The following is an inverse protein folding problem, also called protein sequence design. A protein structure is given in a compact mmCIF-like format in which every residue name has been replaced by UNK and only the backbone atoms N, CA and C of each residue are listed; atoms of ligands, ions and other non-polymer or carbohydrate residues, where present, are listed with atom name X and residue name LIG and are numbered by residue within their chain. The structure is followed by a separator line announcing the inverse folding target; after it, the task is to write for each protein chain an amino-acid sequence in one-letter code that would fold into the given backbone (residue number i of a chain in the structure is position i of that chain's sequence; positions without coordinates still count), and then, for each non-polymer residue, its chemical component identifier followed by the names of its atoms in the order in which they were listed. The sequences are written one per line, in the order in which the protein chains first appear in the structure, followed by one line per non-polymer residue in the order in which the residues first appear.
data_IF_172199387604
#
_entry.id   IF_172199387604
#
_cell.length_a   1.000
_cell.length_b   1.000
_cell.length_c   1.000
_cell.angle_alpha   90.00
_cell.angle_beta   90.00
_cell.angle_gamma   90.00
#
_symmetry.space_group_name_H-M   'P 1'
#
loop_
_entity.id
_entity.type
_entity.pdbx_description
1 polymer ?
#
# COMPACT_ATOMS: atom_id res chain seq x y z
N UNK A 1 -23.13 -0.72 -3.05
CA UNK A 1 -22.02 0.52 -3.64
C UNK A 1 -20.50 -0.33 -3.29
N UNK A 2 -19.97 -0.30 -3.69
CA UNK A 2 -18.28 -0.92 -3.53
C UNK A 2 -17.31 0.70 -3.18
N UNK A 3 -17.40 0.20 -1.89
CA UNK A 3 -16.22 1.12 -0.98
C UNK A 3 -15.01 0.55 -1.20
N UNK A 4 -14.29 1.44 -1.19
CA UNK A 4 -12.34 0.98 -1.44
C UNK A 4 -12.14 1.51 -0.49
N UNK A 5 -11.31 0.85 0.26
CA UNK A 5 -10.53 1.53 1.55
C UNK A 5 -9.26 1.89 0.72
N UNK A 6 -8.84 2.70 1.53
CA UNK A 6 -7.45 3.17 1.20
C UNK A 6 -6.90 3.61 2.06
N UNK A 7 -5.92 3.04 2.37
CA UNK A 7 -4.75 3.71 3.13
C UNK A 7 -3.88 4.43 2.87
N UNK A 8 -4.04 5.51 3.64
CA UNK A 8 -3.34 6.69 3.03
C UNK A 8 -2.49 7.12 4.25
N UNK A 9 -1.39 8.32 4.16
CA UNK A 9 -0.85 8.77 5.06
C UNK A 9 -1.35 10.14 4.43
N UNK A 10 -1.52 10.99 5.75
CA UNK A 10 -1.98 12.59 5.44
C UNK A 10 -1.08 13.22 5.18
N UNK A 11 0.32 13.30 5.10
CA UNK A 11 1.57 14.40 5.03
C UNK A 11 1.54 13.89 3.65
N UNK A 12 1.21 12.84 3.13
CA UNK A 12 1.93 12.33 1.08
C UNK A 12 0.69 12.93 0.13
N UNK A 13 1.64 13.67 -0.50
CA UNK A 13 1.02 14.39 -1.91
C UNK A 13 0.32 14.11 -2.95
N UNK A 14 1.49 11.95 -2.81
CA UNK A 14 0.60 11.45 -4.24
C UNK A 14 -0.60 10.20 -3.41
N UNK A 15 -0.57 10.46 -2.13
CA UNK A 15 -2.10 9.89 -2.22
C UNK A 15 -3.41 10.97 -1.86
N UNK A 16 -3.21 12.46 -1.65
CA UNK A 16 -4.14 12.67 -2.30
C UNK A 16 -4.37 12.90 -3.89
N UNK A 17 -3.49 12.66 -4.62
CA UNK A 17 -3.57 12.55 -6.03
C UNK A 17 -4.43 11.21 -6.43
N UNK A 18 -4.35 10.29 -5.85
CA UNK A 18 -4.53 8.83 -6.15
C UNK A 18 -6.58 8.87 -5.21
N UNK A 19 -6.45 9.72 -4.25
CA UNK A 19 -8.09 9.86 -3.37
C UNK A 19 -8.67 10.55 -4.73
N UNK A 20 -7.76 11.25 -5.16
CA UNK A 20 -8.91 12.76 -6.40
C UNK A 20 -9.14 12.12 -7.14
N UNK A 21 -8.37 10.83 -7.82
CA UNK A 21 -8.47 10.38 -9.30
C UNK A 21 -9.83 9.32 -9.05
N UNK A 22 -9.40 8.65 -7.79
CA UNK A 22 -10.61 7.41 -7.94
C UNK A 22 -12.17 8.10 -7.53
N UNK A 23 -11.89 9.32 -6.95
CA UNK A 23 -13.47 9.87 -6.56
C UNK A 23 -14.13 10.22 -7.64
N UNK A 24 -12.75 10.98 -9.21
CA UNK A 24 -13.37 11.05 -9.66
C UNK A 24 -14.18 10.37 -11.03
N UNK A 25 -13.13 8.68 -10.69
CA UNK A 25 -14.16 7.39 -11.20
C UNK A 25 -15.22 7.18 -10.62
N UNK A 26 -15.86 7.71 -9.46
CA UNK A 26 -17.01 7.61 -8.85
C UNK A 26 -17.44 6.95 -7.46
N UNK A 27 -16.10 6.42 -7.44
CA UNK A 27 -15.97 5.43 -6.38
C UNK A 27 -15.78 6.01 -4.96
N UNK A 28 -16.56 5.31 -4.20
CA UNK A 28 -16.46 5.75 -2.65
C UNK A 28 -14.96 5.07 -1.92
N UNK A 29 -14.56 6.34 -1.30
CA UNK A 29 -13.20 5.97 -0.23
C UNK A 29 -13.15 6.66 1.00
N UNK A 30 -13.18 5.09 1.46
CA UNK A 30 -12.79 4.63 3.05
C UNK A 30 -11.19 4.89 3.50
N UNK A 31 -10.95 5.99 4.14
CA UNK A 31 -9.31 6.96 4.42
C UNK A 31 -9.31 6.10 6.00
N UNK A 32 -8.05 4.90 5.53
CA UNK A 32 -7.77 4.78 6.49
C UNK A 32 -5.86 5.20 6.76
N UNK A 33 -5.55 5.35 8.35
CA UNK A 33 -4.41 5.98 8.12
C UNK A 33 -3.56 4.82 8.48
N UNK A 34 -2.24 4.63 7.47
CA UNK A 34 -1.25 3.37 7.63
C UNK A 34 -0.37 3.57 8.46
N UNK A 35 -0.14 4.74 9.14
CA UNK A 35 0.89 4.78 10.62
C UNK A 35 -0.01 4.65 12.01
N UNK A 36 -1.66 5.46 12.05
CA UNK A 36 -2.19 4.56 12.97
C UNK A 36 -2.93 3.69 13.13
N UNK A 37 -3.01 3.26 12.02
CA UNK A 37 -3.60 1.72 11.96
C UNK A 37 -2.86 1.17 11.34
N UNK A 38 -1.44 1.04 11.46
CA UNK A 38 -0.53 -0.10 10.77
C UNK A 38 -1.02 -1.16 10.98
N UNK A 39 -1.38 -2.50 9.99
CA UNK A 39 -1.88 -3.82 9.29
C UNK A 39 -0.98 -4.41 10.19
N UNK A 40 -1.54 -5.06 10.94
CA UNK A 40 -0.40 -6.47 11.27
C UNK A 40 -0.06 -7.40 10.36
N UNK A 41 0.85 -8.29 10.43
CA UNK A 41 1.57 -9.09 10.00
C UNK A 41 0.73 -9.90 9.26
N UNK A 42 -0.15 -10.60 9.74
CA UNK A 42 -1.45 -11.42 9.31
C UNK A 42 -2.02 -10.50 8.18
N UNK A 43 -2.73 -9.52 8.65
CA UNK A 43 -2.93 -8.26 7.40
C UNK A 43 -2.96 -7.85 6.40
N UNK A 44 -1.40 -7.67 6.57
CA UNK A 44 -0.69 -7.62 5.48
C UNK A 44 0.26 -8.16 4.47
N UNK A 45 -0.20 -9.57 5.16
CA UNK A 45 0.19 -11.04 4.69
C UNK A 45 -0.96 -11.50 3.39
N UNK A 46 -2.39 -10.95 3.87
CA UNK A 46 -3.61 -10.96 3.25
C UNK A 46 -3.65 -10.16 2.01
N UNK A 47 -3.11 -8.66 2.21
CA UNK A 47 -3.20 -7.96 1.55
C UNK A 47 -1.94 -8.10 0.18
N UNK A 48 -1.22 -8.42 0.24
CA UNK A 48 -0.03 -8.94 -0.08
C UNK A 48 -0.50 -10.13 -1.55
N UNK A 49 -1.22 -11.39 -0.22
CA UNK A 49 -2.08 -12.12 -1.24
C UNK A 49 -2.87 -11.76 -2.13
N UNK A 50 -3.87 -10.96 -1.58
CA UNK A 50 -4.82 -10.33 -2.78
C UNK A 50 -4.40 -9.34 -3.66
N UNK A 51 -3.30 -9.18 -3.68
CA UNK A 51 -2.54 -7.96 -4.42
C UNK A 51 -2.03 -8.46 -5.78
N UNK A 52 -1.76 -9.68 -5.54
CA UNK A 52 -0.91 -11.12 -6.32
C UNK A 52 0.66 -9.82 -6.60
N UNK A 53 1.31 -9.10 -5.51
CA UNK A 53 2.43 -8.14 -6.25
C UNK A 53 3.73 -9.45 -4.96
N UNK A 54 4.47 -8.88 -5.26
CA UNK A 54 5.73 -9.39 -4.06
C UNK A 54 5.51 -8.59 -3.00
N UNK A 55 6.22 -9.48 -1.55
CA UNK A 55 5.54 -8.39 -0.60
C UNK A 55 6.86 -7.12 -1.38
N UNK A 56 8.18 -7.20 -1.64
CA UNK A 56 9.08 -6.05 -1.76
C UNK A 56 8.46 -4.73 -2.16
N UNK A 57 7.26 -5.03 -3.31
CA UNK A 57 6.66 -3.69 -3.97
C UNK A 57 5.79 -3.03 -2.69
N UNK A 58 5.38 -3.71 -1.34
CA UNK A 58 5.00 -3.29 -0.50
C UNK A 58 5.58 -2.06 0.51
N UNK A 59 7.11 -2.05 0.10
CA UNK A 59 8.08 -1.53 0.82
C UNK A 59 8.46 -0.42 0.17
N UNK A 60 8.32 0.78 0.72
CA UNK A 60 8.60 2.03 0.15
C UNK A 60 10.20 2.59 0.06
N UNK A 61 11.05 2.07 -1.03
CA UNK A 61 11.77 1.70 -1.83
C UNK A 61 12.27 2.67 -1.91
N UNK A 62 11.46 4.18 -2.35
CA UNK A 62 12.36 5.30 -1.92
C UNK A 62 12.29 6.29 -1.02
N UNK A 63 11.52 5.68 0.28
CA UNK A 63 11.81 6.08 1.38
C UNK A 63 12.93 6.26 2.16
N UNK A 64 13.51 7.31 3.06
CA UNK A 64 14.82 7.37 3.78
C UNK A 64 14.82 6.44 5.01
N UNK A 65 13.75 5.66 5.02
CA UNK A 65 13.77 4.86 5.90
C UNK A 65 14.16 3.55 5.98
N UNK A 66 13.88 3.17 4.38
CA UNK A 66 14.08 2.12 3.44
C UNK A 66 15.72 2.45 3.11
N UNK A 67 16.34 3.42 2.89
CA UNK A 67 17.72 3.58 2.36
C UNK A 67 18.47 3.73 3.78
N UNK A 68 17.86 4.26 5.03
CA UNK A 68 18.35 4.61 6.56
C UNK A 68 19.12 2.65 7.00
N UNK A 69 17.93 2.07 6.63
CA UNK A 69 17.95 0.78 7.51
C UNK A 69 18.81 -0.25 6.41
N UNK A 70 19.27 0.43 5.48
CA UNK A 70 19.54 -0.62 4.50
C UNK A 70 18.60 -1.55 4.00
N UNK A 71 17.71 -1.68 4.10
CA UNK A 71 16.60 -2.63 3.27
C UNK A 71 16.67 -3.67 2.30
N UNK A 72 17.69 -2.53 1.48
CA UNK A 72 17.81 -3.36 -0.05
C UNK A 72 18.32 -4.90 0.08
N UNK A 73 19.39 -4.77 1.03
CA UNK A 73 20.18 -5.63 1.33
C UNK A 73 19.63 -6.66 2.12
N UNK A 74 18.89 -6.52 3.04
CA UNK A 74 18.07 -7.26 3.83
C UNK A 74 17.09 -7.73 3.32
N UNK A 75 16.06 -7.13 2.45
CA UNK A 75 14.79 -8.01 2.24
C UNK A 75 15.70 -8.94 1.50
N UNK A 76 16.27 -9.17 0.20
CA UNK A 76 16.59 -10.20 -0.13
C UNK A 76 17.15 -11.69 0.74
N UNK A 77 17.29 -11.42 2.13
CA UNK A 77 18.09 -12.28 3.10
C UNK A 77 16.82 -12.65 4.36
N UNK A 78 15.92 -12.20 4.28
CA UNK A 78 14.38 -11.62 5.11
C UNK A 78 13.72 -12.98 4.70
N UNK A 79 13.41 -13.55 5.25
CA UNK A 79 12.03 -14.13 4.64
C UNK A 79 10.77 -13.39 4.66
N UNK A 80 9.62 -14.26 4.11
CA UNK A 80 8.16 -13.35 4.16
C UNK A 80 7.65 -12.88 5.27
N UNK A 81 7.81 -13.55 6.25
CA UNK A 81 7.24 -13.15 7.50
C UNK A 81 8.38 -12.45 8.01
N UNK A 82 9.57 -12.10 7.97
CA UNK A 82 10.36 -11.27 9.06
C UNK A 82 9.64 -9.45 8.13
N UNK A 83 9.60 -9.45 6.49
CA UNK A 83 9.64 -8.44 5.65
C UNK A 83 8.22 -7.71 6.66
N UNK A 84 7.35 -8.61 6.83
CA UNK A 84 5.62 -8.31 7.30
C UNK A 84 5.98 -7.73 8.90
N UNK A 85 7.07 -8.49 9.41
CA UNK A 85 7.40 -8.04 10.88
C UNK A 85 7.96 -6.72 10.74
N UNK A 86 8.99 -6.23 9.57
CA UNK A 86 9.26 -4.76 9.53
C UNK A 86 8.07 -3.32 9.28
N UNK A 87 7.30 -4.04 8.00
CA UNK A 87 6.34 -3.62 7.91
C UNK A 87 5.31 -2.75 9.01
N UNK A 88 5.07 -3.95 9.97
CA UNK A 88 4.15 -4.27 10.81
C UNK A 88 4.50 -3.19 12.11
N UNK A 89 5.64 -3.33 12.28
CA UNK A 89 6.78 -2.95 13.36
C UNK A 89 6.74 -1.28 12.84
N UNK A 90 6.93 -0.90 11.66
CA UNK A 90 7.48 0.69 11.11
C UNK A 90 5.93 0.95 10.15
N UNK A 91 4.80 1.14 9.80
CA UNK A 91 3.87 2.07 9.03
C UNK A 91 4.72 2.72 8.01
N UNK A 92 5.62 3.13 8.01
CA UNK A 92 6.20 4.10 6.94
C UNK A 92 7.71 3.43 6.18
N UNK A 93 7.51 2.08 6.75
CA UNK A 93 8.07 1.05 5.48
C UNK A 93 7.10 0.88 4.62
N UNK A 94 5.62 1.21 5.11
CA UNK A 94 5.07 0.74 3.61
C UNK A 94 4.54 1.53 2.74
N UNK A 95 4.73 1.14 1.35
CA UNK A 95 4.33 2.09 0.32
C UNK A 95 2.54 2.68 -0.25
N UNK A 96 2.84 3.53 0.04
CA UNK A 96 1.53 4.28 0.01
C UNK A 96 1.27 5.14 -1.37
N UNK A 97 0.14 5.39 -1.66
CA UNK A 97 -1.48 4.52 -0.71
C UNK A 97 -1.50 3.50 -1.10
N UNK A 98 -2.39 2.39 -0.50
CA UNK A 98 -2.93 1.03 -0.91
C UNK A 98 -3.81 1.27 -0.78
N UNK A 99 -4.91 0.18 -2.11
CA UNK A 99 -6.30 0.78 -2.27
C UNK A 99 -6.31 -0.79 -2.27
N UNK A 100 -7.77 -0.98 -1.81
CA UNK A 100 -8.17 -2.30 -0.91
C UNK A 100 -9.43 -2.47 -1.52
N UNK A 101 -9.90 -3.43 -2.32
CA UNK A 101 -11.61 -3.50 -2.83
C UNK A 101 -12.01 -4.92 -2.81
N UNK A 102 -12.37 -5.86 -1.48
CA UNK A 102 -12.37 -7.71 -1.17
C UNK A 102 -11.10 -8.04 -1.86
N UNK A 103 -11.01 -8.74 -3.09
CA UNK A 103 -9.58 -9.52 -3.53
C UNK A 103 -8.87 -8.50 -4.72
N UNK A 104 -9.23 -7.43 -4.81
CA UNK A 104 -8.43 -6.33 -5.48
C UNK A 104 -7.59 -5.41 -4.77
N UNK A 105 -6.20 -5.26 -4.61
CA UNK A 105 -5.47 -4.52 -3.99
C UNK A 105 -4.40 -3.75 -5.05
N UNK A 106 -4.17 -2.44 -4.36
CA UNK A 106 -3.20 -1.81 -5.65
C UNK A 106 -2.36 -1.42 -4.51
N UNK A 107 -0.69 -1.37 -4.97
CA UNK A 107 0.17 -0.20 -3.95
C UNK A 107 0.77 0.57 -4.54
N UNK A 108 0.38 1.81 -3.92
CA UNK A 108 1.05 2.75 -4.90
C UNK A 108 0.18 3.53 -5.91
N UNK A 109 0.50 5.05 -6.15
CA UNK A 109 -0.97 5.42 -7.13
C UNK A 109 0.72 5.91 -8.55
N UNK A 110 -0.28 4.96 -9.62
CA UNK A 110 0.06 4.72 -10.70
C UNK A 110 -1.12 4.81 -11.55
N UNK A 111 -1.30 5.60 -12.42
CA UNK A 111 -2.47 5.88 -13.22
C UNK A 111 -2.52 4.52 -14.16
N UNK A 112 -1.24 3.73 -14.78
CA UNK A 112 -1.19 2.42 -15.30
C UNK A 112 -1.82 0.98 -15.00
N UNK A 113 -1.58 1.44 -13.45
CA UNK A 113 -1.96 0.19 -12.33
C UNK A 113 -3.33 0.04 -12.12
N UNK A 114 -3.85 1.86 -11.55
CA UNK A 114 -4.91 2.19 -11.41
C UNK A 114 -6.16 1.92 -12.48
N UNK A 115 -6.12 2.57 -13.66
CA UNK A 115 -6.85 2.42 -14.75
C UNK A 115 -7.10 1.08 -14.90
N UNK A 116 -6.91 0.03 -15.08
CA UNK A 116 -7.23 -1.59 -15.29
C UNK A 116 -8.32 -1.97 -14.38
N UNK A 117 -7.88 -1.39 -12.90
CA UNK A 117 -8.64 -2.29 -11.89
C UNK A 117 -9.67 -1.19 -11.26
N UNK A 118 -9.58 0.08 -11.66
CA UNK A 118 -10.72 1.03 -10.36
C UNK A 118 -11.20 2.11 -11.72
N UNK A 119 -10.42 2.06 -13.45
CA UNK A 119 -11.03 2.85 -13.96
C UNK A 119 -12.41 2.31 -14.28
N UNK A 120 -13.34 3.52 -14.50
CA UNK A 120 -14.64 3.21 -15.27
C UNK A 120 -14.62 3.45 -16.12
N UNK A 121 -14.92 2.37 -17.37
CA UNK A 121 -15.06 2.53 -19.20
C UNK A 121 -15.80 3.59 -19.22
#
# INVERSE_FOLDING_TARGET
MSQLIVYHYPKCGTCRNALKWLKEQGHDLELRNIVEQTPGVDELSELVAASGLPLKKFFNTSGEVYKRENLKEKLPNLSEREQLELLAGNGMLIKRPIVVLGNKVTVGFKEEDFRPIWGTE
#
